data_IF_601130933026
#
_entry.id   IF_601130933026
#
_cell.length_a   1.000
_cell.length_b   1.000
_cell.length_c   1.000
_cell.angle_alpha   90.00
_cell.angle_beta   90.00
_cell.angle_gamma   90.00
#
_symmetry.space_group_name_H-M   'P 1'
#
loop_
_entity.id
_entity.type
_entity.pdbx_description
1 polymer ?
#
# COMPACT_ATOMS: atom_id res chain seq x y z
N UNK A 1 27.24 12.71 11.03
CA UNK A 1 26.31 12.63 12.12
C UNK A 1 25.16 11.43 12.61
N UNK A 2 25.26 10.49 12.93
CA UNK A 2 24.18 9.61 13.06
C UNK A 2 23.75 9.85 14.48
N UNK A 3 22.79 10.77 14.20
CA UNK A 3 21.56 10.62 15.29
C UNK A 3 20.59 10.09 14.49
N UNK A 4 20.70 8.76 15.06
CA UNK A 4 19.36 7.80 14.06
C UNK A 4 18.49 8.02 15.43
N UNK A 5 17.49 7.71 15.06
CA UNK A 5 16.48 7.81 16.12
C UNK A 5 16.04 6.48 17.08
N UNK A 6 16.83 5.24 16.06
CA UNK A 6 16.37 4.02 16.28
C UNK A 6 15.34 3.49 15.80
N UNK A 7 14.20 4.22 15.01
CA UNK A 7 13.15 3.75 14.80
C UNK A 7 13.34 3.20 13.38
N UNK A 8 12.51 2.12 12.99
CA UNK A 8 12.65 1.68 11.79
C UNK A 8 11.30 2.66 10.42
N UNK A 9 11.92 2.79 9.40
CA UNK A 9 11.60 3.93 8.96
C UNK A 9 11.46 5.11 8.49
N UNK A 10 11.87 5.80 8.03
CA UNK A 10 11.97 7.00 7.98
C UNK A 10 12.83 8.19 9.47
N UNK A 11 14.04 7.54 9.70
CA UNK A 11 14.68 7.50 10.70
C UNK A 11 15.25 9.00 10.41
N UNK A 12 14.86 9.79 9.55
CA UNK A 12 15.24 10.99 9.50
C UNK A 12 14.93 12.30 10.65
N UNK A 13 16.67 13.03 10.31
CA UNK A 13 15.90 14.19 11.29
C UNK A 13 14.63 15.17 11.64
N UNK A 14 14.01 15.25 12.48
CA UNK A 14 12.78 16.26 12.38
C UNK A 14 12.90 17.67 11.05
N UNK A 15 13.91 18.08 11.16
CA UNK A 15 14.73 19.17 10.21
C UNK A 15 14.36 18.59 9.02
N UNK A 16 15.08 17.48 8.50
CA UNK A 16 15.25 16.74 6.98
C UNK A 16 13.43 16.23 6.66
N UNK A 17 12.94 15.92 8.12
CA UNK A 17 11.54 15.34 7.88
C UNK A 17 10.42 16.51 7.09
N UNK A 18 10.45 17.39 7.44
CA UNK A 18 9.74 19.17 7.26
C UNK A 18 9.98 18.90 5.69
N UNK A 19 10.87 19.42 4.72
CA UNK A 19 10.97 19.83 4.04
C UNK A 19 10.30 18.24 2.83
N UNK A 20 10.31 17.15 2.82
CA UNK A 20 9.88 15.70 2.89
C UNK A 20 8.74 15.97 2.66
N UNK A 21 8.21 15.84 3.92
CA UNK A 21 6.58 16.10 4.48
C UNK A 21 5.87 17.02 3.19
N UNK A 22 6.41 18.73 3.47
CA UNK A 22 5.75 19.35 2.05
C UNK A 22 5.83 18.99 1.01
N UNK A 23 7.36 18.30 0.26
CA UNK A 23 7.27 18.26 -0.90
C UNK A 23 5.97 17.12 -1.05
N UNK A 24 5.47 16.16 -0.65
CA UNK A 24 4.97 15.17 -0.76
C UNK A 24 2.90 16.05 -0.47
N UNK A 25 2.92 17.07 0.07
CA UNK A 25 1.79 18.08 -0.15
C UNK A 25 2.01 18.55 -1.15
N UNK A 26 2.90 19.28 -1.69
CA UNK A 26 2.95 19.57 -3.33
C UNK A 26 2.75 18.97 -4.13
N UNK A 27 3.09 17.50 -4.11
CA UNK A 27 2.60 16.33 -5.17
C UNK A 27 1.20 15.98 -4.86
N UNK A 28 0.61 16.28 -3.68
CA UNK A 28 -0.75 15.65 -3.72
C UNK A 28 -1.47 16.88 -4.57
N UNK A 29 -1.52 17.84 -3.90
CA UNK A 29 -2.14 18.89 -4.31
C UNK A 29 -1.90 19.35 -6.33
N UNK A 30 -0.53 18.82 -6.50
CA UNK A 30 -0.19 18.89 -8.10
C UNK A 30 -1.15 18.07 -8.76
N UNK A 31 -1.30 16.56 -8.08
CA UNK A 31 -1.77 15.05 -8.93
C UNK A 31 -3.44 15.99 -8.86
N UNK A 32 -3.80 16.63 -7.61
CA UNK A 32 -5.30 16.34 -7.83
C UNK A 32 -5.45 17.36 -8.76
N UNK A 33 -4.80 18.75 -8.79
CA UNK A 33 -4.74 19.71 -10.36
C UNK A 33 -4.56 18.81 -10.96
N UNK A 34 -3.91 17.78 -11.64
CA UNK A 34 -3.95 17.33 -13.13
C UNK A 34 -5.00 16.62 -13.47
N UNK A 35 -5.44 15.49 -12.40
CA UNK A 35 -6.45 14.88 -12.84
C UNK A 35 -7.75 15.67 -12.63
N UNK A 36 -7.78 16.18 -12.09
CA UNK A 36 -9.25 17.31 -12.12
C UNK A 36 -10.43 16.28 -11.03
N UNK A 37 -11.70 16.49 -10.84
CA UNK A 37 -12.23 15.75 -10.31
C UNK A 37 -13.38 15.95 -11.97
N UNK A 38 -12.91 14.49 -12.07
CA UNK A 38 -14.19 14.02 -13.47
C UNK A 38 -15.02 12.41 -12.95
N UNK A 39 -16.10 12.81 -13.60
CA UNK A 39 -17.48 12.07 -12.93
C UNK A 39 -17.06 10.33 -12.69
N UNK A 40 -15.74 9.92 -13.59
CA UNK A 40 -15.64 8.84 -13.69
C UNK A 40 -14.16 8.44 -13.57
N UNK A 41 -13.12 7.92 -12.77
CA UNK A 41 -12.23 7.76 -12.70
C UNK A 41 -11.89 6.29 -12.72
N UNK A 42 -10.78 6.38 -13.37
CA UNK A 42 -10.16 4.65 -13.29
C UNK A 42 -9.96 4.06 -12.17
N UNK A 43 -9.82 2.79 -11.35
CA UNK A 43 -9.17 2.24 -10.46
C UNK A 43 -7.73 3.12 -9.61
N UNK A 44 -7.02 3.03 -10.54
CA UNK A 44 -5.93 3.30 -10.20
C UNK A 44 -5.93 4.90 -9.74
N UNK A 45 -6.11 5.75 -10.07
CA UNK A 45 -6.70 7.01 -9.96
C UNK A 45 -7.12 7.22 -8.46
N UNK A 46 -8.05 6.44 -8.21
CA UNK A 46 -8.55 5.85 -6.62
C UNK A 46 -7.17 5.34 -5.62
N UNK A 47 -6.83 4.45 -6.00
CA UNK A 47 -5.73 4.26 -5.32
C UNK A 47 -4.83 4.89 -5.08
N UNK A 48 -4.01 5.90 -6.34
CA UNK A 48 -2.82 6.80 -6.05
C UNK A 48 -3.41 8.25 -4.91
N UNK A 49 -4.44 8.20 -5.40
CA UNK A 49 -5.03 9.39 -4.40
C UNK A 49 -4.93 9.05 -2.79
N UNK A 50 -5.52 7.19 -2.43
CA UNK A 50 -5.38 7.25 -1.31
C UNK A 50 -4.46 6.99 -0.83
N UNK A 51 -3.34 6.04 -1.60
CA UNK A 51 -2.31 5.70 -0.98
C UNK A 51 -1.24 7.45 -0.52
N UNK A 52 -1.20 8.50 -1.86
CA UNK A 52 -0.89 9.81 -1.18
C UNK A 52 -1.44 10.23 0.28
N UNK A 53 -2.77 10.19 0.42
CA UNK A 53 -3.41 11.03 1.14
C UNK A 53 -2.98 10.14 2.80
N UNK A 54 -2.88 8.62 2.68
CA UNK A 54 -2.45 7.84 3.94
C UNK A 54 -1.40 8.11 4.04
N UNK A 55 -0.61 8.21 3.27
CA UNK A 55 1.31 8.59 3.26
C UNK A 55 1.58 9.92 4.05
N UNK A 56 0.68 10.65 3.66
CA UNK A 56 0.68 12.13 4.59
C UNK A 56 0.51 11.47 5.68
N UNK A 57 -0.67 11.45 5.73
CA UNK A 57 -0.82 10.91 7.60
C UNK A 57 -0.28 9.99 8.23
N UNK A 58 0.39 8.98 7.60
CA UNK A 58 1.15 7.96 8.32
C UNK A 58 2.37 8.29 8.39
N UNK A 59 3.02 9.49 8.01
CA UNK A 59 3.89 10.46 7.71
C UNK A 59 4.45 11.24 9.18
N UNK A 60 2.94 12.00 9.52
CA UNK A 60 2.65 12.22 10.38
C UNK A 60 2.38 11.89 11.94
N UNK A 61 2.09 10.62 11.46
CA UNK A 61 1.92 9.75 12.65
C UNK A 61 3.43 9.09 13.17
N UNK A 62 4.62 9.16 12.03
CA UNK A 62 5.42 8.16 12.80
C UNK A 62 6.02 9.25 13.27
N UNK A 63 6.39 10.44 13.29
CA UNK A 63 6.77 11.79 14.17
C UNK A 63 6.35 12.11 15.18
N UNK A 64 5.28 11.55 16.06
CA UNK A 64 4.44 11.52 17.41
C UNK A 64 5.58 10.91 18.46
N UNK A 65 6.34 10.62 18.37
CA UNK A 65 7.72 10.35 19.31
C UNK A 65 8.49 11.83 19.71
N UNK A 66 8.52 12.65 18.81
CA UNK A 66 8.99 13.89 19.62
C UNK A 66 7.80 14.37 20.52
N UNK A 67 7.13 14.29 20.77
CA UNK A 67 6.46 14.53 21.86
C UNK A 67 6.38 13.72 23.27
N UNK A 68 7.02 14.22 24.52
CA UNK A 68 7.40 13.05 25.47
C UNK A 68 6.42 12.60 25.85
N UNK A 69 4.73 13.01 25.44
CA UNK A 69 4.18 12.36 26.20
C UNK A 69 3.77 10.54 25.77
N UNK A 70 4.14 10.59 24.01
CA UNK A 70 4.56 9.20 23.87
C UNK A 70 5.47 8.79 23.61
N UNK A 71 6.38 9.30 23.47
CA UNK A 71 8.19 8.70 24.24
C UNK A 71 8.28 8.24 25.51
N UNK A 72 8.09 8.74 26.06
CA UNK A 72 8.02 8.52 27.73
C UNK A 72 6.88 7.59 28.27
N UNK A 73 6.12 6.53 27.00
CA UNK A 73 5.54 5.37 27.44
C UNK A 73 5.76 4.43 26.44
N UNK A 74 6.53 3.55 27.16
CA UNK A 74 7.42 2.60 25.84
C UNK A 74 6.37 1.76 25.17
N UNK A 75 5.04 1.14 25.77
CA UNK A 75 4.28 0.70 25.35
C UNK A 75 3.38 1.17 23.63
N UNK A 76 2.78 2.96 24.26
CA UNK A 76 2.54 3.66 23.07
C UNK A 76 3.35 4.01 21.94
N UNK A 77 4.62 4.33 22.02
CA UNK A 77 5.65 4.58 21.60
C UNK A 77 6.16 3.56 20.55
N UNK A 78 6.38 1.84 21.09
CA UNK A 78 6.48 1.22 20.45
C UNK A 78 5.33 0.59 19.35
N UNK A 79 3.79 1.08 20.16
CA UNK A 79 2.42 0.78 18.99
C UNK A 79 1.92 1.78 17.90
N UNK A 80 2.86 2.67 18.34
CA UNK A 80 2.58 3.89 17.34
C UNK A 80 3.88 3.48 16.29
N UNK A 81 4.60 3.51 16.46
CA UNK A 81 5.97 2.90 15.52
C UNK A 81 5.87 1.41 14.45
N UNK A 82 5.16 0.35 15.30
CA UNK A 82 4.72 -0.52 14.54
C UNK A 82 3.82 -0.59 13.62
N UNK A 83 2.70 0.59 14.44
CA UNK A 83 1.87 0.64 14.17
C UNK A 83 1.66 1.25 12.39
N UNK A 84 2.94 2.29 12.21
CA UNK A 84 3.13 3.12 11.33
C UNK A 84 3.50 2.57 10.19
N UNK A 85 4.19 1.66 11.04
CA UNK A 85 4.90 0.81 9.99
C UNK A 85 4.21 -0.43 8.73
N UNK A 86 3.33 -0.89 9.53
CA UNK A 86 2.49 -1.25 8.78
C UNK A 86 1.10 -0.73 7.85
N UNK A 87 0.77 0.49 8.03
CA UNK A 87 -0.07 1.98 7.32
C UNK A 87 0.83 2.30 6.30
N UNK A 88 2.10 2.44 6.52
CA UNK A 88 2.65 2.87 5.58
C UNK A 88 3.31 2.28 4.84
N UNK A 89 3.49 0.81 4.80
CA UNK A 89 3.31 -0.31 4.11
C UNK A 89 2.23 -0.63 2.84
N UNK A 90 0.99 -0.60 3.61
CA UNK A 90 -0.90 -0.01 2.81
C UNK A 90 -0.62 0.94 1.94
N UNK A 91 -0.10 1.96 2.62
CA UNK A 91 0.04 3.29 1.52
C UNK A 91 0.69 3.18 0.30
N UNK A 92 2.24 2.61 0.46
CA UNK A 92 2.17 2.48 -0.58
C UNK A 92 2.28 1.17 -1.55
N UNK A 93 1.62 0.22 -0.85
CA UNK A 93 1.00 -0.91 -1.54
C UNK A 93 -0.57 -0.45 -2.57
N UNK A 94 -0.93 0.85 -2.14
CA UNK A 94 -2.25 1.24 -2.89
C UNK A 94 -1.53 2.26 -4.08
N UNK A 95 -0.73 2.56 -4.24
CA UNK A 95 0.44 3.38 -5.31
C UNK A 95 1.01 2.21 -5.94
N UNK A 96 1.51 0.93 -5.41
CA UNK A 96 1.85 0.09 -6.45
C UNK A 96 0.91 -0.69 -7.21
N UNK A 97 -0.19 -1.00 -6.16
CA UNK A 97 -1.38 -1.85 -6.98
C UNK A 97 -2.23 -0.53 -8.51
N UNK A 98 -2.13 0.61 -7.85
CA UNK A 98 -2.18 1.45 -8.81
C UNK A 98 -1.24 1.69 -10.31
N UNK A 99 -0.36 1.85 -9.97
CA UNK A 99 0.89 1.74 -11.26
C UNK A 99 0.75 0.22 -11.87
N UNK A 100 0.51 -1.12 -10.95
CA UNK A 100 0.05 -2.52 -11.73
C UNK A 100 -1.39 -2.44 -12.56
N UNK A 101 -2.46 -1.67 -12.20
CA UNK A 101 -3.63 -1.70 -12.68
C UNK A 101 -3.13 -0.69 -14.13
N UNK A 102 -2.30 0.15 -13.95
CA UNK A 102 -2.12 1.34 -14.93
C UNK A 102 -1.68 0.72 -16.25
N UNK A 103 -0.74 -0.03 -15.94
CA UNK A 103 0.85 -0.79 -16.51
C UNK A 103 -0.32 -2.48 -17.21
N UNK A 104 -1.43 -3.05 -16.21
CA UNK A 104 -2.15 -3.86 -16.74
C UNK A 104 -3.14 -2.91 -17.98
N UNK A 105 -3.58 -2.05 -17.76
CA UNK A 105 -4.68 -1.66 -18.89
C UNK A 105 -3.64 -1.02 -20.23
N UNK A 106 -2.64 -0.71 -20.03
CA UNK A 106 -1.77 -0.24 -21.14
C UNK A 106 -1.67 -1.27 -21.85
N UNK A 107 -1.30 -2.72 -21.33
CA UNK A 107 -0.14 -3.47 -21.91
C UNK A 107 -1.58 -4.03 -22.54
N UNK A 108 -2.38 -4.24 -22.38
CA UNK A 108 -3.97 -4.81 -23.18
C UNK A 108 -4.62 -4.21 -23.35
N UNK A 109 -4.38 -3.33 -23.79
CA UNK A 109 -5.37 -2.22 -24.07
C UNK A 109 -6.89 -2.60 -24.07
N UNK A 110 -7.18 -2.94 -22.76
CA UNK A 110 -8.49 -2.84 -22.47
C UNK A 110 -8.74 -1.85 -21.05
N UNK A 111 -8.76 -0.57 -21.47
CA UNK A 111 -9.48 0.12 -21.09
C UNK A 111 -10.64 0.02 -19.79
N UNK A 112 -11.24 -1.21 -20.60
CA UNK A 112 -12.57 -1.56 -19.59
C UNK A 112 -12.16 -1.88 -18.29
N UNK A 113 -10.68 -2.69 -18.25
CA UNK A 113 -10.37 -3.60 -17.10
C UNK A 113 -10.18 -2.16 -15.63
N UNK A 114 -9.79 -1.28 -15.70
CA UNK A 114 -10.10 -0.56 -14.82
C UNK A 114 -10.89 0.17 -14.17
N UNK A 115 -12.33 -0.38 -14.71
CA UNK A 115 -13.58 0.09 -14.30
C UNK A 115 -14.38 -1.06 -13.96
N UNK A 116 -13.41 -2.42 -13.82
CA UNK A 116 -14.49 -3.21 -13.57
C UNK A 116 -14.63 -3.37 -11.69
N UNK A 117 -15.72 -4.26 -11.29
CA UNK A 117 -16.00 -4.54 -10.19
C UNK A 117 -15.33 -5.07 -9.41
N UNK A 118 -14.35 -6.23 -9.71
CA UNK A 118 -13.21 -6.47 -9.03
C UNK A 118 -11.87 -5.60 -9.19
N UNK A 119 -11.60 -4.77 -9.91
CA UNK A 119 -10.58 -3.87 -9.61
C UNK A 119 -10.81 -2.76 -8.73
N UNK A 120 -12.07 -2.31 -8.53
CA UNK A 120 -12.59 -1.63 -7.28
C UNK A 120 -12.55 -2.82 -6.22
N UNK A 121 -13.38 -4.05 -5.73
CA UNK A 121 -13.05 -4.61 -4.84
C UNK A 121 -11.60 -4.75 -3.87
N UNK A 122 -10.63 -4.66 -5.03
CA UNK A 122 -9.17 -4.69 -4.68
C UNK A 122 -8.70 -3.14 -3.82
N UNK A 123 -9.54 -2.33 -4.99
CA UNK A 123 -9.06 -0.95 -4.03
C UNK A 123 -9.92 -0.90 -2.87
N UNK A 124 -11.04 -1.15 -2.83
CA UNK A 124 -11.83 -1.21 -1.18
C UNK A 124 -10.61 -1.96 -0.48
N UNK A 125 -10.42 -3.24 -0.41
CA UNK A 125 -9.84 -4.25 0.58
C UNK A 125 -8.57 -3.55 0.93
N UNK A 126 -7.95 -3.52 -0.47
CA UNK A 126 -6.58 -2.60 0.01
C UNK A 126 -6.66 -1.42 0.73
N UNK A 127 -7.73 -0.46 0.51
CA UNK A 127 -8.28 0.90 1.94
C UNK A 127 -8.47 0.00 2.93
N UNK A 128 -9.00 -1.10 3.50
CA UNK A 128 -9.54 -2.26 4.70
C UNK A 128 -8.11 -2.33 4.93
N UNK A 129 -7.02 -3.09 3.99
CA UNK A 129 -5.45 -3.34 4.76
C UNK A 129 -5.02 -2.60 4.99
N UNK A 130 -4.58 -1.23 4.46
CA UNK A 130 -4.22 -0.35 4.73
C UNK A 130 -4.74 0.38 6.20
N UNK A 131 -6.44 0.25 6.80
CA UNK A 131 -6.38 0.23 8.16
C UNK A 131 -6.53 -0.75 9.15
N UNK A 132 -6.44 -1.21 8.79
CA UNK A 132 -6.69 -2.60 9.92
C UNK A 132 -5.51 -3.49 9.74
N UNK A 133 -4.63 -4.08 8.81
CA UNK A 133 -3.44 -4.84 8.53
C UNK A 133 -2.64 -4.55 9.60
N UNK A 134 -2.06 -3.43 9.79
CA UNK A 134 -1.22 -3.05 11.06
C UNK A 134 -1.50 -3.67 12.06
N UNK A 135 -2.34 -4.73 12.43
CA UNK A 135 -2.26 -5.15 13.33
C UNK A 135 -1.76 -6.97 13.43
N UNK A 136 -1.29 -6.97 12.41
CA UNK A 136 -0.39 -7.84 12.59
C UNK A 136 1.66 -7.70 12.49
N UNK A 137 1.66 -6.51 12.75
CA UNK A 137 3.10 -5.72 12.95
C UNK A 137 2.95 -6.15 14.63
N UNK A 138 2.00 -5.43 14.93
CA UNK A 138 1.98 -5.72 17.25
C UNK A 138 1.95 -6.83 17.22
N UNK A 139 2.48 -8.16 16.60
CA UNK A 139 2.53 -9.69 17.57
C UNK A 139 2.53 -9.69 18.59
N UNK A 140 3.72 -9.46 18.64
CA UNK A 140 4.56 -9.24 20.22
C UNK A 140 4.32 -8.48 21.05
N UNK A 141 3.32 -6.90 20.88
CA UNK A 141 2.95 -6.62 21.71
C UNK A 141 1.48 -6.69 22.88
N UNK A 142 1.68 -6.41 23.96
CA UNK A 142 0.15 -6.62 24.95
C UNK A 142 -0.61 -5.99 24.42
N UNK A 143 -1.20 -6.11 22.94
CA UNK A 143 -2.87 -5.89 22.59
C UNK A 143 -4.06 -7.22 22.64
N UNK A 144 -5.31 -6.76 22.72
CA UNK A 144 -6.35 -7.89 22.56
C UNK A 144 -5.70 -8.46 20.96
N UNK A 145 -6.06 -9.72 21.53
CA UNK A 145 -5.87 -11.07 20.31
C UNK A 145 -6.97 -10.56 19.22
N UNK A 146 -8.39 -10.34 19.58
CA UNK A 146 -9.38 -9.81 18.18
C UNK A 146 -8.34 -8.85 17.59
N UNK A 147 -7.49 -7.81 17.63
CA UNK A 147 -6.47 -7.05 16.59
C UNK A 147 -5.99 -8.15 15.57
N UNK A 148 -5.26 -9.05 16.13
CA UNK A 148 -4.61 -9.90 15.39
C UNK A 148 -5.66 -10.65 14.07
N UNK A 149 -6.61 -11.38 14.70
CA UNK A 149 -7.79 -11.94 13.95
C UNK A 149 -8.07 -10.99 12.99
N UNK A 150 -8.21 -9.57 12.93
CA UNK A 150 -8.62 -9.38 12.29
C UNK A 150 -7.71 -8.77 11.07
N UNK A 151 -6.82 -8.42 11.55
CA UNK A 151 -5.40 -7.86 10.69
C UNK A 151 -4.99 -9.27 9.68
N UNK A 152 -5.36 -10.28 10.07
CA UNK A 152 -5.19 -11.78 9.43
C UNK A 152 -6.10 -12.20 8.51
N UNK A 153 -7.36 -11.84 8.43
CA UNK A 153 -8.29 -11.78 7.92
C UNK A 153 -8.21 -11.11 6.50
N UNK A 154 -7.87 -9.91 6.80
CA UNK A 154 -8.32 -8.66 5.91
C UNK A 154 -7.09 -9.34 4.89
N UNK A 155 -5.79 -9.69 5.55
CA UNK A 155 -4.48 -9.87 4.40
C UNK A 155 -5.23 -10.94 3.54
N UNK A 156 -5.68 -12.39 4.27
CA UNK A 156 -6.09 -13.72 3.85
C UNK A 156 -7.11 -13.27 2.57
N UNK A 157 -7.92 -11.76 2.67
CA UNK A 157 -8.48 -12.24 1.82
C UNK A 157 -7.97 -11.09 0.35
N UNK A 158 -7.04 -10.03 0.81
CA UNK A 158 -6.46 -9.29 -0.15
C UNK A 158 -5.49 -10.23 -1.33
N UNK A 159 -4.97 -11.53 -0.48
CA UNK A 159 -4.65 -12.48 -1.37
C UNK A 159 -4.97 -13.10 -2.39
N UNK A 160 -6.26 -13.93 -1.78
CA UNK A 160 -7.15 -14.17 -2.94
C UNK A 160 -7.31 -13.75 -4.03
N UNK A 161 -7.97 -11.97 -3.78
CA UNK A 161 -8.57 -11.35 -5.09
C UNK A 161 -7.13 -10.71 -5.70
N UNK A 162 -5.66 -10.65 -5.15
CA UNK A 162 -4.67 -10.36 -5.88
C UNK A 162 -4.24 -11.56 -7.16
N UNK A 163 -4.36 -12.71 -6.68
CA UNK A 163 -3.85 -13.89 -7.41
C UNK A 163 -4.95 -13.87 -8.69
N UNK A 164 -6.44 -13.51 -8.08
CA UNK A 164 -7.56 -13.75 -9.21
C UNK A 164 -6.94 -12.64 -10.30
N UNK A 165 -6.95 -12.07 -10.05
CA UNK A 165 -6.91 -10.61 -10.66
C UNK A 165 -5.45 -10.98 -11.83
N UNK A 166 -4.10 -11.45 -11.07
CA UNK A 166 -3.00 -11.71 -11.79
C UNK A 166 -3.72 -12.77 -12.98
N UNK A 167 -4.60 -14.26 -12.47
CA UNK A 167 -4.82 -15.16 -13.47
C UNK A 167 -5.88 -14.79 -14.83
N UNK A 168 -6.36 -13.78 -14.10
CA UNK A 168 -7.54 -13.21 -15.17
C UNK A 168 -6.71 -12.33 -16.04
N UNK A 169 -6.01 -11.39 -16.21
CA UNK A 169 -5.31 -10.43 -17.06
C UNK A 169 -3.79 -11.23 -17.25
N UNK A 170 -2.58 -12.38 -17.20
CA UNK A 170 -2.45 -13.33 -17.36
C UNK A 170 -2.95 -14.02 -18.86
N UNK A 171 -4.23 -14.19 -18.84
CA UNK A 171 -4.71 -15.46 -19.40
C UNK A 171 -5.15 -14.13 -20.55
N UNK A 172 -5.96 -13.17 -20.39
CA UNK A 172 -6.28 -12.26 -21.64
C UNK A 172 -5.15 -12.18 -22.25
N UNK A 173 -4.01 -11.69 -22.02
CA UNK A 173 -2.93 -11.48 -22.32
C UNK A 173 -2.54 -12.63 -23.73
N UNK A 174 -2.34 -14.18 -23.74
CA UNK A 174 -2.21 -14.74 -23.54
C UNK A 174 -2.83 -15.16 -25.23
N UNK A 175 -3.99 -14.54 -25.02
CA UNK A 175 -5.25 -14.92 -25.76
C UNK A 175 -4.92 -13.57 -27.19
N UNK A 176 -4.75 -12.48 -26.47
CA UNK A 176 -4.40 -11.24 -27.50
C UNK A 176 -3.28 -11.30 -28.43
N UNK A 177 -2.54 -11.83 -28.24
CA UNK A 177 -1.01 -11.94 -28.62
C UNK A 177 -0.56 -10.46 -29.07
N UNK A 178 -0.37 -9.69 -27.98
CA UNK A 178 -0.10 -8.35 -28.21
C UNK A 178 1.41 -8.22 -27.62
N UNK A 179 2.59 -8.55 -29.05
CA UNK A 179 3.47 -8.44 -28.55
C UNK A 179 4.30 -6.90 -28.40
N UNK A 180 3.78 -5.80 -28.64
CA UNK A 180 4.16 -4.58 -28.58
C UNK A 180 4.90 -4.13 -27.40
N UNK A 181 4.59 -4.84 -26.17
CA UNK A 181 5.25 -4.29 -24.57
C UNK A 181 5.64 -5.64 -23.78
N UNK A 182 6.57 -6.27 -24.86
CA UNK A 182 7.35 -7.54 -24.23
C UNK A 182 8.07 -7.22 -23.24
N UNK A 183 8.83 -6.50 -22.58
CA UNK A 183 9.40 -6.01 -22.02
C UNK A 183 9.08 -5.48 -20.34
N UNK A 184 7.59 -4.44 -20.69
CA UNK A 184 6.79 -4.24 -19.59
C UNK A 184 6.28 -5.17 -19.03
N UNK A 185 5.76 -6.31 -19.92
CA UNK A 185 5.09 -7.68 -20.00
C UNK A 185 5.62 -8.32 -19.02
N UNK A 186 6.86 -8.39 -19.26
CA UNK A 186 7.91 -9.11 -18.18
C UNK A 186 8.04 -9.09 -16.87
N UNK A 187 8.82 -7.68 -16.76
CA UNK A 187 8.63 -7.28 -15.86
C UNK A 187 7.74 -7.21 -15.09
N UNK A 188 6.34 -6.75 -15.32
CA UNK A 188 4.97 -7.16 -14.04
C UNK A 188 4.59 -8.56 -14.32
N UNK A 189 5.07 -9.31 -14.90
CA UNK A 189 5.20 -11.00 -14.31
C UNK A 189 5.79 -10.84 -13.52
N UNK A 190 6.97 -10.53 -13.79
CA UNK A 190 7.73 -11.32 -12.72
C UNK A 190 7.59 -10.29 -11.28
N UNK A 191 7.12 -9.27 -11.53
CA UNK A 191 6.49 -8.40 -9.95
C UNK A 191 5.47 -9.37 -9.37
N UNK A 192 4.54 -9.80 -10.24
CA UNK A 192 2.97 -10.16 -9.80
C UNK A 192 3.86 -11.43 -9.06
N UNK A 193 4.83 -12.50 -9.59
CA UNK A 193 5.08 -13.52 -9.27
C UNK A 193 5.96 -13.19 -8.14
N UNK A 194 7.02 -12.30 -8.05
CA UNK A 194 7.36 -11.94 -6.18
C UNK A 194 6.78 -11.87 -5.10
N UNK A 195 5.97 -10.48 -5.93
CA UNK A 195 4.51 -10.31 -4.74
C UNK A 195 3.45 -11.60 -4.13
N UNK A 196 3.48 -12.62 -5.50
CA UNK A 196 2.38 -14.08 -4.67
C UNK A 196 3.12 -14.43 -3.62
N UNK A 197 4.50 -14.66 -4.02
CA UNK A 197 5.61 -15.73 -3.15
C UNK A 197 5.67 -14.76 -2.02
N UNK A 198 6.10 -13.14 -1.66
CA UNK A 198 5.79 -13.05 -0.47
C UNK A 198 5.10 -12.91 0.33
N UNK A 199 3.83 -12.27 -0.46
CA UNK A 199 2.65 -12.04 0.44
C UNK A 199 1.95 -13.85 0.91
N UNK A 200 2.27 -14.66 -0.27
CA UNK A 200 2.16 -16.27 0.25
C UNK A 200 2.73 -16.52 2.23
N UNK A 201 3.86 -15.77 1.94
CA UNK A 201 5.05 -15.90 2.89
C UNK A 201 4.37 -15.41 4.09
N UNK A 202 4.54 -14.30 3.85
CA UNK A 202 3.38 -13.67 4.99
C UNK A 202 2.09 -13.89 5.54
N UNK A 203 1.69 -14.63 4.46
CA UNK A 203 0.11 -15.17 5.76
C UNK A 203 0.77 -16.34 6.52
N UNK A 204 1.63 -17.11 5.83
CA UNK A 204 1.84 -18.29 7.08
C UNK A 204 2.61 -17.77 7.78
N UNK A 205 3.56 -16.72 8.15
CA UNK A 205 3.84 -16.04 9.03
C UNK A 205 2.94 -15.00 9.65
N UNK A 206 1.93 -14.60 9.58
CA UNK A 206 0.96 -13.84 10.10
C UNK A 206 0.05 -14.89 10.77
N UNK A 207 0.05 -16.20 10.72
CA UNK A 207 -1.05 -17.17 11.24
C UNK A 207 -1.19 -17.05 13.23
N UNK A 208 -2.71 -16.29 13.84
CA UNK A 208 -2.22 -15.86 15.20
C UNK A 208 -2.17 -16.93 15.66
#
# INVERSE_FOLDING_TARGET
TGDFGGREYWEFNPVWALPIFISFIVFLIFYIHQIGFKVKWPVYYWMWLTGLVFFIFTFIENYLWIFPYFREHFVADMTIQWKVNGSLVGAINQIIYGVAFYLMEKISGDEKSSYQKLSFAMYFLGMFNLMFNWGHHIYLLPTEKFIHYIAYAVSMTEWIILIRIFYKWSKQIKENKQFYYFFPYRFLMAADYWVTINLSIALFMSIP
#
